data_IF_495092437012
#
_entry.id   IF_495092437012
#
_cell.length_a   1.000
_cell.length_b   1.000
_cell.length_c   1.000
_cell.angle_alpha   90.00
_cell.angle_beta   90.00
_cell.angle_gamma   90.00
#
_symmetry.space_group_name_H-M   'P 1'
#
loop_
_entity.id
_entity.type
_entity.pdbx_description
1 polymer ?
#
# COMPACT_ATOMS: atom_id res chain seq x y z
N UNK A 1 -3.34 -9.30 -8.38
CA UNK A 1 -5.05 -8.66 -8.20
C UNK A 1 -5.77 -9.45 -9.75
N UNK A 2 -6.78 -10.37 -9.49
CA UNK A 2 -7.24 -11.11 -10.48
C UNK A 2 -8.28 -9.67 -11.49
N UNK A 3 -9.37 -9.16 -10.79
CA UNK A 3 -10.21 -8.28 -11.10
C UNK A 3 -9.92 -7.49 -12.03
N UNK A 4 -8.67 -6.60 -11.72
CA UNK A 4 -8.23 -5.75 -12.77
C UNK A 4 -6.67 -5.25 -12.95
N UNK A 5 -5.97 -6.76 -13.25
CA UNK A 5 -4.03 -6.62 -13.15
C UNK A 5 -3.72 -5.90 -13.71
N UNK A 6 -4.17 -4.92 -14.81
CA UNK A 6 -3.97 -4.09 -15.57
C UNK A 6 -4.03 -2.43 -14.83
N UNK A 7 -4.82 -2.67 -13.99
CA UNK A 7 -5.27 -1.24 -13.61
C UNK A 7 -4.04 -0.41 -12.01
N UNK A 8 -3.57 0.85 -12.87
CA UNK A 8 -2.36 1.08 -11.48
C UNK A 8 -3.45 1.78 -10.55
N UNK A 9 -2.32 1.89 -9.24
CA UNK A 9 -3.57 2.99 -8.18
C UNK A 9 -2.23 4.07 -7.82
N UNK A 10 -2.58 5.12 -7.72
CA UNK A 10 -2.03 6.09 -7.67
C UNK A 10 -2.61 6.31 -5.86
N UNK A 11 -1.93 6.25 -4.84
CA UNK A 11 -2.14 7.08 -3.65
C UNK A 11 -1.59 8.30 -3.64
N UNK A 12 -2.64 8.69 -3.25
CA UNK A 12 -1.87 10.64 -3.45
C UNK A 12 -1.06 11.45 -2.31
N UNK A 13 -1.15 10.77 -0.98
CA UNK A 13 -0.85 11.46 0.09
C UNK A 13 -0.58 9.88 0.95
N UNK A 14 0.45 10.16 2.39
CA UNK A 14 1.00 9.32 2.93
C UNK A 14 2.53 8.64 2.77
N UNK A 15 3.08 8.35 1.74
CA UNK A 15 4.61 8.71 1.29
C UNK A 15 4.82 6.77 1.26
N UNK A 16 6.11 6.60 1.30
CA UNK A 16 6.55 5.22 1.72
C UNK A 16 6.74 4.43 2.30
N UNK A 17 6.74 4.97 3.75
CA UNK A 17 6.41 4.44 5.30
C UNK A 17 5.20 4.05 5.08
N UNK A 18 3.76 4.53 4.54
CA UNK A 18 2.86 4.37 4.99
C UNK A 18 2.63 2.75 3.84
N UNK A 19 3.35 2.46 2.62
CA UNK A 19 3.06 1.61 1.45
C UNK A 19 3.72 0.95 1.90
N UNK A 20 5.03 0.89 2.80
CA UNK A 20 5.81 0.19 3.46
C UNK A 20 4.98 -1.18 4.58
N UNK A 21 4.41 -0.18 5.42
CA UNK A 21 3.17 -0.60 6.43
C UNK A 21 2.67 -1.71 6.08
N UNK A 22 1.40 -1.08 4.81
CA UNK A 22 0.39 -1.59 4.40
C UNK A 22 0.86 -2.56 3.21
N UNK A 23 2.18 -2.90 2.76
CA UNK A 23 2.28 -4.06 2.35
C UNK A 23 2.61 -5.51 3.35
N UNK A 24 3.56 -5.04 4.47
CA UNK A 24 3.17 -5.50 5.68
C UNK A 24 2.49 -6.27 6.24
N UNK A 25 1.48 -5.42 6.61
CA UNK A 25 0.32 -5.53 7.01
C UNK A 25 -0.58 -6.53 6.05
N UNK A 26 -0.80 -6.37 4.85
CA UNK A 26 -1.16 -7.53 3.84
C UNK A 26 -0.76 -8.50 3.85
N UNK A 27 0.47 -9.09 4.00
CA UNK A 27 1.10 -10.14 3.89
C UNK A 27 0.92 -10.76 5.30
N UNK A 28 0.86 -10.08 6.68
CA UNK A 28 0.64 -10.56 7.98
C UNK A 28 -1.04 -11.54 8.17
N UNK A 29 -2.08 -10.49 7.07
CA UNK A 29 -3.19 -10.64 6.98
C UNK A 29 -3.59 -11.94 5.96
N UNK A 30 -2.89 -12.02 5.02
CA UNK A 30 -3.09 -13.17 4.08
C UNK A 30 -2.10 -14.49 4.73
N UNK A 31 -1.05 -14.59 5.62
CA UNK A 31 -1.35 -15.72 6.61
C UNK A 31 -2.13 -15.77 7.51
N UNK A 32 -2.92 -14.92 7.95
CA UNK A 32 -3.71 -15.81 9.25
C UNK A 32 -5.11 -15.66 8.39
N UNK A 33 -5.78 -15.01 7.63
CA UNK A 33 -7.03 -14.90 7.01
C UNK A 33 -6.94 -15.23 5.51
N UNK A 34 -6.11 -16.33 5.44
CA UNK A 34 -6.01 -17.61 4.04
C UNK A 34 -6.77 -18.68 4.29
N UNK A 35 -7.31 -19.57 3.89
CA UNK A 35 -7.96 -20.78 3.94
C UNK A 35 -6.83 -21.56 4.91
N UNK A 36 -5.95 -21.70 4.99
CA UNK A 36 -4.51 -22.25 5.68
C UNK A 36 -4.78 -21.78 7.22
N UNK A 37 -4.67 -20.77 7.56
CA UNK A 37 -4.89 -19.99 8.60
C UNK A 37 -6.00 -20.08 9.45
N UNK A 38 -6.94 -20.10 8.96
CA UNK A 38 -8.87 -19.82 9.59
C UNK A 38 -8.16 -21.70 10.58
N UNK A 39 -7.94 -22.39 10.75
CA UNK A 39 -7.92 -23.79 11.04
C UNK A 39 -8.84 -23.46 12.36
N UNK A 40 -8.85 -22.91 13.31
CA UNK A 40 -9.51 -23.14 14.50
C UNK A 40 -10.42 -22.17 14.96
N UNK A 41 -11.44 -21.77 14.20
CA UNK A 41 -12.54 -20.93 14.45
C UNK A 41 -13.55 -20.66 15.65
N UNK A 42 -13.65 -22.33 16.25
CA UNK A 42 -13.76 -22.79 17.23
C UNK A 42 -13.18 -23.05 18.22
N UNK A 43 -11.77 -22.73 18.49
CA UNK A 43 -10.74 -23.03 19.22
C UNK A 43 -10.78 -22.03 20.58
N UNK A 44 -11.30 -21.00 20.25
CA UNK A 44 -11.79 -20.20 21.38
C UNK A 44 -13.17 -20.34 22.36
N UNK A 45 -12.88 -20.93 23.66
CA UNK A 45 -13.72 -21.21 24.80
C UNK A 45 -13.95 -19.69 25.23
N UNK A 46 -15.49 -19.02 25.27
CA UNK A 46 -16.04 -18.25 26.22
C UNK A 46 -15.83 -18.37 27.69
N UNK A 47 -16.30 -19.77 28.19
CA UNK A 47 -16.83 -20.35 29.48
C UNK A 47 -14.91 -20.44 30.10
N UNK A 48 -14.08 -20.32 29.63
CA UNK A 48 -12.73 -20.30 29.39
C UNK A 48 -12.06 -18.90 30.37
N UNK A 49 -12.59 -18.07 28.92
CA UNK A 49 -12.16 -16.55 29.27
C UNK A 49 -12.72 -15.77 30.49
N UNK A 50 -14.21 -16.28 30.62
CA UNK A 50 -14.85 -15.96 31.70
C UNK A 50 -14.23 -16.25 33.38
N UNK A 51 -13.50 -17.42 33.32
CA UNK A 51 -13.12 -18.06 34.13
C UNK A 51 -11.99 -17.76 34.49
N UNK A 52 -11.14 -16.90 33.85
CA UNK A 52 -10.30 -16.04 33.53
C UNK A 52 -10.29 -14.83 34.06
N UNK A 53 -11.25 -14.13 33.99
CA UNK A 53 -12.04 -12.61 33.89
C UNK A 53 -11.99 -13.37 35.91
N UNK A 54 -12.81 -14.12 35.62
CA UNK A 54 -13.29 -14.32 37.38
C UNK A 54 -12.06 -14.21 38.39
N UNK A 55 -10.79 -15.04 37.83
CA UNK A 55 -10.15 -15.62 38.35
C UNK A 55 -9.14 -14.39 38.54
N UNK A 56 -8.63 -13.68 37.87
CA UNK A 56 -7.23 -12.55 37.43
C UNK A 56 -7.71 -11.06 36.91
N UNK A 57 -9.21 -10.48 36.76
CA UNK A 57 -9.53 -9.56 36.52
C UNK A 57 -9.72 -8.79 37.25
N UNK A 58 -9.75 -7.06 37.39
CA UNK A 58 -9.99 -6.16 38.13
C UNK A 58 -11.25 -5.87 38.26
N UNK A 59 -11.50 -5.60 39.14
CA UNK A 59 -12.78 -4.66 39.99
C UNK A 59 -13.93 -4.81 38.15
N UNK A 60 -13.07 -3.67 37.28
CA UNK A 60 -13.78 -3.67 36.28
C UNK A 60 -13.89 -4.42 35.17
N UNK A 61 -12.89 -5.03 34.91
CA UNK A 61 -12.94 -6.54 34.06
C UNK A 61 -13.97 -7.01 34.25
N UNK A 62 -14.27 -7.42 35.90
CA UNK A 62 -15.31 -8.66 36.32
C UNK A 62 -16.85 -7.77 36.37
N UNK A 63 -16.79 -6.27 36.31
CA UNK A 63 -18.32 -5.78 36.03
C UNK A 63 -18.71 -5.67 34.42
N UNK A 64 -17.65 -6.34 33.89
CA UNK A 64 -17.82 -5.94 32.29
C UNK A 64 -17.89 -7.48 31.39
N UNK A 65 -17.76 -8.61 32.64
CA UNK A 65 -17.01 -9.47 31.61
C UNK A 65 -18.02 -10.53 30.69
N UNK A 66 -19.77 -10.06 30.57
CA UNK A 66 -20.43 -10.76 30.21
C UNK A 66 -20.64 -10.03 29.01
N UNK A 67 -19.96 -8.51 28.77
CA UNK A 67 -20.39 -7.48 27.97
C UNK A 67 -19.05 -7.35 26.96
N UNK A 68 -18.04 -7.97 27.03
CA UNK A 68 -16.47 -8.22 26.70
C UNK A 68 -17.15 -9.99 25.84
N UNK A 69 -17.70 -10.39 26.28
CA UNK A 69 -17.45 -12.07 25.97
C UNK A 69 -18.93 -11.96 24.89
N UNK A 70 -19.27 -11.08 24.84
CA UNK A 70 -20.36 -10.73 24.10
C UNK A 70 -19.76 -10.10 22.46
N UNK A 71 -19.46 -9.84 23.03
CA UNK A 71 -18.41 -8.57 21.41
C UNK A 71 -17.07 -9.01 21.16
N UNK A 72 -16.85 -10.11 20.90
CA UNK A 72 -14.96 -10.48 21.10
C UNK A 72 -15.05 -10.03 19.63
N UNK A 73 -16.27 -9.95 18.76
CA UNK A 73 -15.79 -9.22 17.27
C UNK A 73 -16.38 -7.94 16.52
N UNK A 74 -14.82 -7.30 16.39
CA UNK A 74 -15.30 -5.25 16.50
C UNK A 74 -16.24 -5.32 14.99
N UNK A 75 -15.94 -6.35 14.21
CA UNK A 75 -16.74 -5.85 12.65
C UNK A 75 -18.31 -6.25 12.98
N UNK A 76 -18.60 -7.79 13.57
CA UNK A 76 -19.56 -8.19 13.84
C UNK A 76 -19.99 -8.61 15.13
N UNK A 77 -20.24 -7.50 16.05
CA UNK A 77 -20.52 -7.82 17.19
C UNK A 77 -21.95 -8.15 17.44
N UNK A 78 -22.62 -8.32 16.75
CA UNK A 78 -23.90 -8.71 16.45
C UNK A 78 -23.94 -10.56 16.89
N UNK A 79 -23.21 -10.85 16.30
CA UNK A 79 -22.88 -12.42 15.87
C UNK A 79 -22.22 -13.41 17.23
N UNK A 80 -22.30 -14.53 17.45
CA UNK A 80 -21.57 -15.19 18.86
C UNK A 80 -20.68 -15.57 18.18
N UNK A 81 -19.55 -15.93 18.99
CA UNK A 81 -17.91 -17.13 18.42
C UNK A 81 -18.59 -18.31 17.62
N UNK A 82 -19.49 -18.85 17.85
CA UNK A 82 -19.88 -19.94 17.67
C UNK A 82 -20.93 -19.93 16.39
N UNK A 83 -21.50 -18.72 16.15
CA UNK A 83 -21.82 -17.89 14.48
C UNK A 83 -20.98 -17.99 13.51
N UNK A 84 -20.16 -17.11 14.26
CA UNK A 84 -19.08 -16.35 13.40
C UNK A 84 -17.73 -17.66 13.19
N UNK A 85 -18.05 -19.14 13.56
CA UNK A 85 -17.03 -20.48 13.54
C UNK A 85 -17.56 -20.90 12.05
N UNK A 86 -19.22 -20.34 11.58
CA UNK A 86 -19.69 -21.57 10.93
C UNK A 86 -19.21 -21.28 9.41
N UNK A 87 -19.28 -21.69 8.38
CA UNK A 87 -18.55 -21.81 7.27
C UNK A 87 -18.72 -20.30 6.56
N UNK A 88 -20.43 -20.30 6.38
CA UNK A 88 -20.34 -18.54 5.80
C UNK A 88 -19.87 -17.31 6.26
N UNK A 89 -19.69 -17.75 7.45
CA UNK A 89 -18.48 -16.54 8.13
C UNK A 89 -16.78 -16.86 7.95
N UNK A 90 -16.57 -17.90 7.71
CA UNK A 90 -14.87 -18.31 7.42
C UNK A 90 -14.72 -18.44 5.94
N UNK A 91 -14.39 -16.99 5.65
CA UNK A 91 -14.21 -17.25 4.50
C UNK A 91 -12.62 -16.52 3.75
N UNK A 92 -11.99 -16.89 2.99
CA UNK A 92 -10.44 -16.52 2.46
C UNK A 92 -10.27 -15.08 1.93
N UNK A 93 -10.42 -14.49 2.39
CA UNK A 93 -10.14 -13.04 2.27
C UNK A 93 -9.21 -12.14 1.02
N UNK A 94 -8.53 -13.63 0.30
CA UNK A 94 -7.41 -13.39 -0.53
C UNK A 94 -8.34 -13.99 -1.74
N UNK A 95 -8.50 -15.14 -1.39
CA UNK A 95 -9.15 -16.21 -2.89
C UNK A 95 -9.91 -15.57 -3.76
N UNK A 96 -10.58 -14.29 -3.76
CA UNK A 96 -11.42 -13.19 -4.82
C UNK A 96 -9.85 -12.75 -5.45
N UNK A 97 -9.44 -12.74 -4.86
CA UNK A 97 -8.35 -11.10 -5.28
C UNK A 97 -6.91 -12.62 -6.12
N UNK A 98 -7.45 -13.27 -5.80
CA UNK A 98 -5.72 -14.54 -6.65
C UNK A 98 -4.69 -14.55 -6.15
N UNK A 99 -4.62 -14.08 -4.82
CA UNK A 99 -3.35 -13.78 -4.24
C UNK A 99 -2.99 -15.31 -3.33
N UNK A 100 -1.80 -15.83 -3.71
CA UNK A 100 -2.18 -17.57 -3.27
C UNK A 100 0.01 -17.42 -2.79
N UNK A 101 0.08 -16.50 -2.26
CA UNK A 101 1.40 -16.17 -1.72
C UNK A 101 1.50 -15.29 -1.48
N UNK A 102 2.74 -14.71 -1.00
CA UNK A 102 3.58 -13.47 -0.31
C UNK A 102 4.18 -12.83 -1.72
N UNK A 103 4.42 -13.24 -2.48
CA UNK A 103 5.30 -12.60 -3.31
C UNK A 103 3.52 -11.80 -4.43
N UNK A 104 3.34 -12.99 -4.26
CA UNK A 104 1.49 -12.04 -5.11
C UNK A 104 0.74 -10.44 -4.71
N UNK A 105 1.21 -10.76 -3.41
CA UNK A 105 1.59 -9.24 -2.99
C UNK A 105 2.65 -8.54 -2.67
N UNK A 106 3.52 -8.58 -2.93
CA UNK A 106 4.22 -7.98 -3.30
C UNK A 106 4.50 -7.29 -4.40
N UNK A 107 4.09 -8.51 -5.61
CA UNK A 107 3.96 -8.23 -7.29
C UNK A 107 3.20 -6.79 -7.51
N UNK A 108 1.87 -7.10 -6.26
CA UNK A 108 0.47 -5.79 -6.69
C UNK A 108 1.21 -4.88 -6.11
N UNK A 109 2.24 -4.61 -4.97
CA UNK A 109 2.64 -2.74 -5.02
C UNK A 109 4.14 -3.11 -5.66
N UNK A 110 4.79 -3.70 -5.82
CA UNK A 110 5.52 -3.18 -7.39
C UNK A 110 5.25 -2.99 -8.59
N UNK A 111 3.89 -3.48 -8.94
CA UNK A 111 3.54 -4.09 -10.32
C UNK A 111 2.29 -2.69 -10.33
N UNK A 112 1.55 -2.40 -9.44
CA UNK A 112 0.12 -1.96 -10.33
C UNK A 112 -0.10 -0.17 -8.74
N UNK A 113 0.74 -0.73 -7.95
CA UNK A 113 0.49 0.71 -6.49
C UNK A 113 1.82 1.41 -7.00
N UNK A 114 1.20 3.17 -6.78
CA UNK A 114 2.16 4.57 -6.82
C UNK A 114 2.03 5.07 -5.53
N UNK A 115 2.84 6.09 -5.01
CA UNK A 115 2.48 7.03 -3.94
C UNK A 115 3.13 7.58 -3.88
N UNK A 116 2.45 8.93 -3.81
CA UNK A 116 2.75 10.53 -3.36
C UNK A 116 3.63 10.55 -2.43
N UNK A 117 4.81 11.12 -2.56
CA UNK A 117 5.69 11.77 -1.58
C UNK A 117 6.14 13.15 -1.62
N UNK A 118 6.22 13.85 -1.42
CA UNK A 118 6.70 15.46 -0.61
C UNK A 118 8.01 15.33 -0.61
N UNK A 119 8.57 16.62 -0.58
CA UNK A 119 10.15 16.68 -1.81
C UNK A 119 10.40 16.67 0.04
N UNK A 120 10.39 16.46 0.80
CA UNK A 120 11.51 16.34 2.24
C UNK A 120 11.04 15.12 2.93
N UNK A 121 10.19 14.28 2.70
CA UNK A 121 9.50 12.41 2.93
C UNK A 121 10.68 11.77 3.19
N UNK A 122 11.58 11.98 3.86
CA UNK A 122 12.95 10.84 3.97
C UNK A 122 12.67 9.60 3.50
N UNK A 123 11.24 9.16 4.06
CA UNK A 123 10.58 7.38 3.69
C UNK A 123 10.83 7.37 2.69
N UNK A 124 10.86 7.86 1.40
CA UNK A 124 11.39 8.17 -0.16
C UNK A 124 12.32 7.13 -0.22
N UNK A 125 13.47 7.36 0.67
CA UNK A 125 14.30 6.15 0.19
C UNK A 125 14.11 4.42 0.65
N UNK A 126 13.46 4.47 1.64
CA UNK A 126 12.41 2.80 1.39
C UNK A 126 12.49 2.28 0.56
N UNK A 127 11.60 2.94 -0.68
CA UNK A 127 11.11 2.35 -1.60
C UNK A 127 12.04 1.55 -2.75
N UNK A 128 13.15 1.97 -2.67
CA UNK A 128 14.94 1.54 -3.24
C UNK A 128 15.50 0.51 -1.74
N UNK A 129 15.45 0.80 -0.99
CA UNK A 129 15.98 -0.54 0.27
C UNK A 129 15.96 -1.70 -0.06
N UNK A 130 16.85 -2.40 -0.56
CA UNK A 130 16.19 -4.15 -0.87
C UNK A 130 15.80 -5.08 0.60
N UNK A 131 15.88 -3.96 1.94
CA UNK A 131 16.16 -4.89 3.25
C UNK A 131 14.09 -5.11 2.87
N UNK A 132 13.53 -3.68 2.40
CA UNK A 132 12.05 -3.71 2.77
C UNK A 132 11.90 -4.99 1.63
N UNK A 133 12.31 -5.86 1.04
CA UNK A 133 11.94 -7.29 0.36
C UNK A 133 11.13 -6.90 -1.13
N UNK A 134 10.84 -5.65 -1.39
CA UNK A 134 9.81 -5.37 -2.12
C UNK A 134 10.56 -4.10 -3.07
N UNK A 135 10.17 -3.62 -4.26
CA UNK A 135 10.92 -2.17 -4.99
C UNK A 135 9.52 -1.31 -5.32
N UNK A 136 9.34 -0.73 -4.20
CA UNK A 136 7.83 0.41 -4.78
C UNK A 136 7.97 1.60 -5.51
N UNK A 137 7.19 2.40 -5.69
CA UNK A 137 7.20 3.30 -7.08
C UNK A 137 6.43 4.66 -6.33
N UNK A 138 7.43 5.30 -5.91
CA UNK A 138 7.58 6.39 -5.20
C UNK A 138 6.85 7.28 -6.63
N UNK A 139 5.89 8.63 -6.22
CA UNK A 139 6.07 9.41 -7.01
C UNK A 139 6.38 11.11 -6.19
N UNK A 140 6.85 11.69 -7.15
CA UNK A 140 7.31 12.89 -6.23
C UNK A 140 5.61 13.59 -6.59
N UNK A 141 5.54 14.34 -5.29
CA UNK A 141 4.37 15.52 -5.44
C UNK A 141 5.14 16.64 -4.43
N UNK A 142 4.75 18.01 -5.18
CA UNK A 142 5.58 18.90 -4.39
C UNK A 142 4.67 20.14 -3.15
N UNK A 143 3.48 19.12 -3.05
CA UNK A 143 1.89 19.93 -2.14
C UNK A 143 2.65 21.57 -2.15
N UNK A 144 2.96 22.27 -3.23
CA UNK A 144 3.82 23.43 -3.13
C UNK A 144 2.49 24.85 -2.75
N UNK A 145 1.48 24.35 -2.63
CA UNK A 145 0.73 25.17 -1.92
C UNK A 145 -0.15 25.16 -0.81
N UNK A 146 0.54 24.29 0.25
CA UNK A 146 0.44 24.24 1.37
C UNK A 146 0.77 24.41 2.53
N UNK A 147 0.33 24.63 3.68
CA UNK A 147 0.92 26.18 4.62
C UNK A 147 2.36 25.22 5.10
N UNK A 148 2.90 24.36 5.30
CA UNK A 148 4.00 23.91 5.65
C UNK A 148 5.03 24.12 4.67
N UNK A 149 5.02 24.62 3.29
CA UNK A 149 5.87 24.48 2.23
C UNK A 149 6.40 25.80 2.52
N UNK A 150 7.50 26.36 3.37
CA UNK A 150 8.00 27.62 3.55
C UNK A 150 8.65 28.63 2.80
N UNK A 151 9.16 28.08 1.32
CA UNK A 151 10.03 28.44 0.42
C UNK A 151 9.66 27.26 -0.81
N UNK A 152 9.23 27.73 -1.57
CA UNK A 152 8.89 27.04 -3.00
C UNK A 152 10.04 26.74 -3.92
N UNK A 153 10.93 27.52 -4.14
CA UNK A 153 12.31 26.99 -4.30
C UNK A 153 12.89 26.90 -4.09
N UNK A 154 12.60 26.09 -2.60
CA UNK A 154 13.17 24.93 -2.26
C UNK A 154 13.10 22.96 -2.87
N UNK A 155 11.41 23.53 -2.89
CA UNK A 155 10.94 21.98 -2.90
C UNK A 155 12.00 21.07 -4.24
N UNK A 156 12.62 21.28 -5.18
CA UNK A 156 13.57 20.25 -5.45
C UNK A 156 14.77 20.04 -5.24
N UNK A 157 15.07 21.09 -4.78
CA UNK A 157 16.69 21.05 -3.99
C UNK A 157 16.49 20.07 -2.91
N UNK A 158 15.71 20.36 -2.22
CA UNK A 158 14.98 19.31 -1.11
C UNK A 158 14.93 17.81 -1.29
N UNK A 159 14.49 17.70 -2.48
CA UNK A 159 14.20 16.08 -2.73
C UNK A 159 15.39 15.88 -3.25
N UNK A 160 16.25 16.72 -4.09
CA UNK A 160 17.36 16.55 -4.60
C UNK A 160 18.44 15.84 -3.66
N UNK A 161 18.63 16.49 -1.99
CA UNK A 161 19.02 16.12 -1.44
C UNK A 161 19.75 14.72 -0.80
N UNK A 162 18.41 13.78 -1.07
CA UNK A 162 18.38 12.69 -0.91
C UNK A 162 19.82 12.04 -1.78
N UNK A 163 20.36 12.48 -3.15
CA UNK A 163 21.16 11.98 -3.61
C UNK A 163 22.08 12.44 -3.24
N UNK A 164 22.38 13.37 -3.03
CA UNK A 164 23.63 14.27 -2.25
C UNK A 164 24.07 13.64 -1.26
N UNK A 165 23.41 13.44 0.16
CA UNK A 165 23.26 12.74 1.09
C UNK A 165 23.46 11.15 0.46
N UNK A 166 23.63 10.60 -0.46
CA UNK A 166 23.67 9.15 -1.04
C UNK A 166 23.07 8.20 -0.39
N UNK A 167 21.50 8.86 0.04
CA UNK A 167 20.77 7.87 0.23
C UNK A 167 19.70 6.89 -0.88
N UNK A 168 19.81 7.81 -1.68
CA UNK A 168 19.34 7.62 -3.24
C UNK A 168 19.39 7.42 -3.93
N UNK A 169 20.32 6.67 -5.62
CA UNK A 169 21.16 6.80 -6.81
C UNK A 169 20.20 8.11 -7.56
N UNK A 170 21.13 8.81 -8.28
CA UNK A 170 20.37 9.24 -9.98
C UNK A 170 19.68 8.71 -10.16
N UNK A 171 19.81 7.44 -10.54
CA UNK A 171 18.26 6.73 -11.00
C UNK A 171 17.04 6.28 -10.60
N UNK A 172 17.66 6.03 -8.74
CA UNK A 172 16.51 6.07 -8.28
C UNK A 172 15.62 7.79 -7.82
N UNK A 173 16.30 8.50 -8.09
CA UNK A 173 15.79 9.95 -8.08
C UNK A 173 15.02 10.14 -9.54
N UNK A 174 15.06 9.85 -10.54
CA UNK A 174 14.81 9.88 -11.61
C UNK A 174 13.65 9.42 -11.57
N UNK A 175 13.82 8.02 -11.15
CA UNK A 175 12.59 7.03 -11.06
C UNK A 175 11.16 7.72 -10.28
N UNK A 176 11.67 8.33 -9.13
CA UNK A 176 10.86 9.01 -8.67
C UNK A 176 9.83 9.98 -8.75
N UNK A 177 10.69 11.19 -9.62
CA UNK A 177 10.06 12.56 -10.12
C UNK A 177 10.03 12.08 -11.67
N UNK A 178 10.47 11.52 -12.16
CA UNK A 178 9.60 11.57 -13.61
C UNK A 178 8.45 9.79 -14.23
N UNK A 179 9.79 8.66 -14.06
CA UNK A 179 10.23 7.55 -14.57
C UNK A 179 8.26 6.84 -13.52
N UNK A 180 8.44 6.59 -12.75
CA UNK A 180 7.38 6.54 -12.13
C UNK A 180 5.71 7.31 -12.62
N UNK A 181 5.74 8.66 -11.89
CA UNK A 181 4.39 9.17 -13.11
C UNK A 181 4.19 8.74 -14.43
N UNK A 182 5.02 8.98 -14.97
CA UNK A 182 5.24 8.40 -16.40
C UNK A 182 4.50 7.66 -16.69
N UNK A 183 4.42 6.07 -16.10
CA UNK A 183 4.65 4.77 -16.27
C UNK A 183 3.05 4.72 -15.50
N UNK A 184 2.80 5.46 -14.47
CA UNK A 184 1.18 6.00 -13.66
C UNK A 184 0.25 5.72 -15.07
N UNK A 185 0.13 7.10 -15.54
CA UNK A 185 -0.35 7.96 -16.39
C UNK A 185 -0.65 6.83 -17.77
N UNK A 186 0.56 6.19 -18.61
CA UNK A 186 0.45 5.59 -19.89
C UNK A 186 0.17 4.40 -19.58
N UNK A 187 0.19 3.12 -18.38
CA UNK A 187 0.00 2.16 -18.59
C UNK A 187 -1.60 1.84 -19.10
N UNK A 188 -2.49 2.57 -18.35
CA UNK A 188 -3.95 2.41 -18.91
C UNK A 188 -3.97 3.54 -20.25
N UNK A 189 -3.44 4.39 -20.47
CA UNK A 189 -3.94 5.54 -21.62
C UNK A 189 -2.40 5.83 -22.23
N UNK A 190 -1.78 5.24 -22.94
CA UNK A 190 -0.60 5.45 -23.80
C UNK A 190 -0.39 6.80 -24.58
N UNK A 191 -1.81 7.22 -24.60
CA UNK A 191 -1.74 8.60 -24.92
C UNK A 191 -1.96 10.11 -24.17
N UNK A 192 -1.88 9.57 -23.09
CA UNK A 192 -1.66 10.65 -21.81
C UNK A 192 -1.21 12.10 -21.96
N UNK A 193 0.36 11.67 -22.68
CA UNK A 193 1.28 12.81 -22.71
C UNK A 193 0.72 13.37 -24.13
N UNK A 194 0.09 12.98 -25.29
CA UNK A 194 0.05 13.37 -26.15
C UNK A 194 0.05 14.59 -26.67
N UNK A 195 0.67 15.43 -27.44
CA UNK A 195 0.52 16.61 -28.10
C UNK A 195 1.21 17.84 -26.74
N UNK A 196 1.41 16.99 -25.75
CA UNK A 196 2.50 17.99 -24.91
C UNK A 196 3.68 17.96 -25.02
N UNK A 197 4.60 19.08 -24.50
CA UNK A 197 5.96 19.33 -24.88
C UNK A 197 7.14 18.17 -24.21
N UNK A 198 6.19 17.38 -23.17
CA UNK A 198 7.10 15.75 -22.65
C UNK A 198 6.63 14.59 -23.12
N UNK A 199 5.61 14.93 -24.46
CA UNK A 199 5.19 13.82 -25.22
C UNK A 199 6.57 12.62 -25.50
N UNK A 200 7.29 13.49 -26.24
CA UNK A 200 8.90 12.89 -27.10
C UNK A 200 9.60 12.47 -25.76
N UNK A 201 9.76 12.81 -24.51
CA UNK A 201 10.79 12.50 -23.73
C UNK A 201 10.01 11.34 -22.57
N UNK A 202 8.70 11.33 -22.44
CA UNK A 202 8.05 9.97 -21.87
C UNK A 202 8.14 8.78 -22.77
N UNK A 203 7.63 8.98 -23.97
CA UNK A 203 8.01 8.13 -24.74
C UNK A 203 9.61 7.63 -24.86
N UNK A 204 10.44 8.34 -24.86
CA UNK A 204 11.66 7.66 -25.03
C UNK A 204 11.70 7.10 -23.30
N UNK A 205 11.44 7.44 -22.28
CA UNK A 205 12.10 7.42 -20.91
C UNK A 205 11.34 5.78 -21.09
N UNK A 206 9.77 5.84 -21.48
CA UNK A 206 9.36 4.15 -21.61
C UNK A 206 9.37 3.13 -22.38
N UNK A 207 10.36 3.49 -23.78
CA UNK A 207 10.23 2.99 -25.20
C UNK A 207 8.95 2.49 -25.69
N UNK A 208 8.25 3.70 -25.44
CA UNK A 208 6.89 3.63 -26.00
C UNK A 208 7.30 3.80 -28.02
N UNK A 209 6.08 3.40 -28.06
CA UNK A 209 6.11 3.66 -29.93
C UNK A 209 6.14 5.23 -30.15
N UNK A 210 6.53 6.13 -30.31
CA UNK A 210 6.06 7.47 -31.01
C UNK A 210 5.42 7.19 -31.93
N UNK A 211 4.38 7.82 -32.48
CA UNK A 211 4.10 7.89 -33.77
C UNK A 211 4.71 9.29 -34.49
N UNK A 212 5.40 9.04 -35.36
CA UNK A 212 5.99 9.93 -36.21
C UNK A 212 5.78 11.00 -35.80
N UNK A 213 5.77 12.51 -35.34
CA UNK A 213 5.53 13.69 -35.83
C UNK A 213 5.94 14.18 -37.24
N UNK A 214 4.93 14.14 -37.74
CA UNK A 214 4.91 15.11 -39.00
C UNK A 214 5.48 16.19 -39.28
N UNK A 215 6.59 16.77 -39.59
CA UNK A 215 7.02 18.04 -39.18
C UNK A 215 6.39 19.02 -40.17
N UNK A 216 5.45 19.59 -39.74
CA UNK A 216 4.91 20.79 -40.41
C UNK A 216 6.41 22.00 -40.64
N UNK A 217 6.27 22.18 -42.10
CA UNK A 217 7.50 22.79 -42.74
C UNK A 217 7.15 24.96 -42.07
#
# INVERSE_FOLDING_TARGET
MRRYPSLNFGFMEGGVSWACQMCLDLIEHWEKRRRAGLQYPNATSVAEMHQLIDRYGDQRLKANADAIMNNLDAFRPECSLEELGRPEHVSDDFESAGINSKEDVRAVFSGNFYFGCEADDRTTMWAFDPRMGVRLRPVFSSDFTHFDVPDFREVIPEAFEMVERGFVTEQDFREFTFTNAARLHTRNNPDFFKDTVVEQTVANELGLKTPLSVANA
#
